data_IF_488573393502
#
_entry.id   IF_488573393502
#
_cell.length_a   1.000
_cell.length_b   1.000
_cell.length_c   1.000
_cell.angle_alpha   90.00
_cell.angle_beta   90.00
_cell.angle_gamma   90.00
#
_symmetry.space_group_name_H-M   'P 1'
#
loop_
_entity.id
_entity.type
_entity.pdbx_description
1 polymer ?
#
# COMPACT_ATOMS: atom_id res chain seq x y z
N UNK A 1 7.59 0.33 23.31
CA UNK A 1 6.46 0.31 22.93
C UNK A 1 5.54 -0.92 23.83
N UNK A 2 6.34 -0.40 25.49
CA UNK A 2 5.14 -1.18 26.29
C UNK A 2 3.63 -0.36 26.60
N UNK A 3 4.07 0.94 26.54
CA UNK A 3 3.21 1.94 26.93
C UNK A 3 1.57 1.47 25.72
N UNK A 4 2.15 1.52 24.27
CA UNK A 4 1.48 1.43 23.37
C UNK A 4 0.66 -0.29 23.28
N UNK A 5 1.30 -1.68 24.17
CA UNK A 5 1.18 -2.55 24.11
C UNK A 5 -0.10 -2.63 25.09
N UNK A 6 0.23 -1.95 26.38
CA UNK A 6 -1.05 -1.88 27.08
C UNK A 6 -2.00 -1.17 26.83
N UNK A 7 -2.61 -0.39 25.76
CA UNK A 7 -3.65 -0.13 25.42
C UNK A 7 -4.09 0.12 23.92
N UNK A 8 -2.99 -0.68 23.30
CA UNK A 8 -3.63 -0.92 21.98
C UNK A 8 -3.37 -2.94 21.82
N UNK A 9 -4.90 -3.19 22.04
CA UNK A 9 -5.12 -4.92 22.07
C UNK A 9 -4.82 -5.20 20.70
N UNK A 10 -4.02 -6.10 20.51
CA UNK A 10 -3.51 -7.10 19.25
C UNK A 10 -4.48 -7.11 18.09
N UNK A 11 -6.21 -7.16 18.57
CA UNK A 11 -7.11 -7.68 17.61
C UNK A 11 -7.66 -6.14 17.17
N UNK A 12 -7.31 -4.45 18.17
CA UNK A 12 -7.27 -3.27 17.32
C UNK A 12 -6.32 -3.15 16.72
N UNK A 13 -5.46 -3.73 16.79
CA UNK A 13 -3.77 -3.52 15.63
C UNK A 13 -4.29 -4.03 14.84
N UNK A 14 -4.94 -5.32 14.48
CA UNK A 14 -4.86 -6.13 13.21
C UNK A 14 -6.17 -5.40 12.47
N UNK A 15 -6.96 -4.63 13.41
CA UNK A 15 -8.18 -4.12 12.34
C UNK A 15 -7.62 -2.49 11.86
N UNK A 16 -6.43 -1.58 12.59
CA UNK A 16 -5.79 -0.86 12.48
C UNK A 16 -5.59 -0.88 10.99
N UNK A 17 -5.18 -1.95 10.30
CA UNK A 17 -4.71 -2.07 8.80
C UNK A 17 -5.62 -1.75 8.06
N UNK A 18 -7.05 -1.94 8.26
CA UNK A 18 -7.84 -1.25 7.15
C UNK A 18 -7.61 0.41 7.27
N UNK A 19 -7.91 0.92 8.44
CA UNK A 19 -7.89 2.52 8.43
C UNK A 19 -6.71 2.91 7.52
N UNK A 20 -5.36 2.18 8.00
CA UNK A 20 -4.05 2.73 7.31
C UNK A 20 -4.15 2.96 6.38
N UNK A 21 -4.69 1.75 5.52
CA UNK A 21 -4.23 1.32 4.24
C UNK A 21 -5.16 2.54 3.60
N UNK A 22 -7.04 2.76 4.00
CA UNK A 22 -7.30 3.51 3.55
C UNK A 22 -6.86 4.87 3.32
N UNK A 23 -6.69 5.29 4.70
CA UNK A 23 -5.74 7.01 4.85
C UNK A 23 -4.74 6.86 3.59
N UNK A 24 -4.17 6.19 3.73
CA UNK A 24 -2.77 5.91 2.73
C UNK A 24 -3.50 6.44 1.13
N UNK A 25 -4.34 5.23 0.98
CA UNK A 25 -4.60 5.20 -0.68
C UNK A 25 -5.59 6.55 -0.95
N UNK A 26 -6.34 7.07 0.00
CA UNK A 26 -7.38 8.38 -0.29
C UNK A 26 -6.65 9.26 -0.31
N UNK A 27 -5.07 9.73 0.10
CA UNK A 27 -4.06 10.39 -0.46
C UNK A 27 -3.51 10.51 -1.58
N UNK A 28 -3.53 9.01 -2.19
CA UNK A 28 -3.40 9.03 -3.72
C UNK A 28 -4.53 9.10 -4.63
N UNK A 29 -5.77 8.67 -4.10
CA UNK A 29 -7.07 9.11 -4.86
C UNK A 29 -7.04 10.45 -5.18
N UNK A 30 -6.83 11.27 -4.05
CA UNK A 30 -7.28 12.67 -3.80
C UNK A 30 -6.22 13.36 -5.30
N UNK A 31 -4.64 12.84 -5.14
CA UNK A 31 -3.72 13.91 -5.71
C UNK A 31 -3.17 13.30 -6.79
N UNK A 32 -3.18 11.65 -7.46
CA UNK A 32 -2.64 11.16 -8.32
C UNK A 32 -3.03 11.91 -9.84
N UNK A 33 -4.24 11.90 -10.03
CA UNK A 33 -4.49 12.59 -11.41
C UNK A 33 -4.34 13.75 -11.31
N UNK A 34 -4.28 14.77 -10.22
CA UNK A 34 -3.76 16.37 -10.56
C UNK A 34 -2.22 16.18 -10.48
N UNK A 35 -1.72 15.45 -9.69
CA UNK A 35 0.09 15.08 -9.97
C UNK A 35 0.69 14.70 -11.27
N UNK A 36 0.08 13.84 -11.70
CA UNK A 36 0.09 13.60 -13.25
C UNK A 36 0.19 14.63 -14.08
N UNK A 37 -1.07 15.19 -14.48
CA UNK A 37 -1.20 16.17 -14.98
C UNK A 37 -0.69 17.60 -14.63
N UNK A 38 0.11 17.89 -13.89
CA UNK A 38 0.96 19.22 -13.78
C UNK A 38 2.51 18.43 -13.51
N UNK A 39 2.80 17.47 -13.38
CA UNK A 39 4.04 16.90 -13.32
C UNK A 39 4.72 15.76 -14.09
N UNK A 40 3.77 15.12 -14.68
CA UNK A 40 4.01 14.14 -15.91
C UNK A 40 5.48 14.37 -16.51
N UNK A 41 5.22 15.70 -17.63
CA UNK A 41 6.92 15.71 -18.54
C UNK A 41 7.56 16.34 -17.25
N UNK A 42 8.20 16.81 -16.36
CA UNK A 42 9.18 16.87 -15.28
C UNK A 42 9.88 15.61 -15.03
N UNK A 43 8.55 14.57 -14.31
CA UNK A 43 8.93 13.59 -13.82
C UNK A 43 8.96 12.29 -14.92
N UNK A 44 8.39 12.21 -15.70
CA UNK A 44 9.03 11.62 -16.96
C UNK A 44 10.45 12.09 -17.50
N UNK A 45 10.80 12.91 -17.99
CA UNK A 45 12.17 13.69 -17.86
C UNK A 45 13.27 13.07 -17.20
N UNK A 46 13.11 13.60 -15.82
CA UNK A 46 14.30 12.46 -14.59
C UNK A 46 13.81 11.14 -14.88
N UNK A 47 13.23 10.36 -15.07
CA UNK A 47 13.51 8.58 -15.35
C UNK A 47 14.48 8.29 -16.39
N UNK A 48 15.15 7.52 -15.82
CA UNK A 48 15.42 6.27 -16.72
C UNK A 48 14.95 5.26 -17.81
N UNK A 49 15.43 5.63 -19.27
CA UNK A 49 14.73 4.77 -20.48
C UNK A 49 13.71 3.84 -20.27
N UNK A 50 14.21 2.57 -19.39
CA UNK A 50 13.47 1.62 -19.07
C UNK A 50 12.18 1.67 -18.40
N UNK A 51 11.81 2.56 -17.38
CA UNK A 51 11.13 3.24 -16.85
C UNK A 51 9.82 3.86 -17.40
N UNK A 52 10.45 4.79 -18.41
CA UNK A 52 9.63 5.75 -19.27
C UNK A 52 8.37 5.24 -19.91
N UNK A 53 8.36 4.02 -20.28
CA UNK A 53 7.08 3.03 -20.65
C UNK A 53 6.37 3.09 -19.81
N UNK A 54 7.08 2.56 -18.66
CA UNK A 54 5.47 1.94 -17.69
C UNK A 54 5.06 3.29 -16.90
N UNK A 55 6.26 4.08 -16.92
CA UNK A 55 5.72 5.75 -16.50
C UNK A 55 4.51 5.97 -17.24
N UNK A 56 4.30 5.92 -18.68
CA UNK A 56 3.94 6.91 -19.96
C UNK A 56 2.50 5.86 -19.86
N UNK A 57 2.36 5.16 -19.38
CA UNK A 57 0.88 3.52 -19.03
C UNK A 57 0.59 4.74 -18.40
N UNK A 58 1.00 5.23 -17.20
CA UNK A 58 -0.11 6.42 -16.21
C UNK A 58 -0.52 7.99 -16.55
N UNK A 59 0.02 7.97 -17.54
CA UNK A 59 -0.38 9.34 -18.41
C UNK A 59 -1.77 10.05 -17.95
N UNK A 60 -2.53 9.57 -18.24
CA UNK A 60 -4.16 9.92 -18.07
C UNK A 60 -4.69 9.36 -17.05
N UNK A 61 -4.06 9.25 -16.10
CA UNK A 61 -4.79 8.39 -14.61
C UNK A 61 -6.04 9.00 -14.30
N UNK A 62 -6.69 8.63 -14.21
CA UNK A 62 -8.37 9.48 -13.69
C UNK A 62 -7.91 8.92 -12.13
N UNK A 63 -8.21 10.01 -11.55
CA UNK A 63 -8.56 9.21 -9.76
C UNK A 63 -9.85 8.32 -9.57
N UNK A 64 -10.66 8.34 -10.29
CA UNK A 64 -11.82 7.40 -10.16
C UNK A 64 -11.42 6.05 -11.04
N UNK A 65 -10.39 5.76 -11.61
CA UNK A 65 -9.99 4.64 -11.91
C UNK A 65 -9.32 4.01 -11.45
N UNK A 66 -8.49 4.81 -10.76
CA UNK A 66 -7.36 4.43 -9.49
C UNK A 66 -8.44 4.22 -8.10
N UNK A 67 -9.30 4.71 -7.91
CA UNK A 67 -10.50 3.85 -6.75
C UNK A 67 -10.81 2.59 -6.88
N UNK A 68 -10.76 2.26 -8.50
CA UNK A 68 -11.05 0.72 -8.36
C UNK A 68 -10.54 0.00 -8.11
N UNK A 69 -9.05 0.16 -8.51
CA UNK A 69 -7.60 -0.92 -7.98
C UNK A 69 -7.92 -0.64 -6.18
N UNK A 70 -7.83 0.35 -5.87
CA UNK A 70 -8.12 0.51 -4.19
C UNK A 70 -8.91 -0.47 -3.64
N UNK A 71 -10.53 -0.10 -4.19
CA UNK A 71 -12.00 -1.25 -3.82
C UNK A 71 -11.78 -2.27 -4.00
N UNK A 72 -11.13 -2.96 -5.07
CA UNK A 72 -10.47 -4.36 -5.01
C UNK A 72 -9.55 -4.78 -4.24
N UNK A 73 -8.90 -3.95 -3.84
CA UNK A 73 -7.83 -4.34 -2.78
C UNK A 73 -8.45 -4.52 -1.31
N UNK A 74 -9.23 -3.30 -1.32
CA UNK A 74 -10.26 -3.59 0.30
C UNK A 74 -11.15 -4.37 0.08
N UNK A 75 -11.74 -4.80 -0.48
CA UNK A 75 -12.15 -5.85 -0.70
C UNK A 75 -11.62 -7.61 -0.19
N UNK A 76 -10.55 -7.70 -0.61
CA UNK A 76 -9.49 -8.41 -0.19
C UNK A 76 -8.98 -8.52 1.14
N UNK A 77 -8.36 -7.17 2.09
CA UNK A 77 -7.97 -7.09 3.08
C UNK A 77 -9.32 -7.18 4.04
N UNK A 78 -10.48 -6.89 3.76
CA UNK A 78 -11.35 -7.19 4.90
C UNK A 78 -11.57 -8.74 5.31
N UNK A 79 -11.84 -9.77 4.47
CA UNK A 79 -11.29 -10.98 4.89
C UNK A 79 -10.12 -11.48 5.69
N UNK A 80 -9.45 -10.71 4.97
CA UNK A 80 -7.99 -11.21 5.19
C UNK A 80 -7.58 -10.62 6.93
N UNK A 81 -7.95 -9.54 7.53
CA UNK A 81 -8.19 -8.82 8.27
C UNK A 81 -9.37 -9.83 9.41
N UNK A 82 -10.18 -10.35 9.06
CA UNK A 82 -11.00 -11.23 10.04
C UNK A 82 -10.57 -12.56 10.26
N UNK A 83 -9.53 -12.90 9.26
CA UNK A 83 -8.94 -14.18 9.39
C UNK A 83 -7.76 -14.38 10.00
N UNK A 84 -6.95 -13.05 10.41
CA UNK A 84 -6.22 -12.66 11.65
C UNK A 84 -6.58 -12.53 12.53
N UNK A 85 -8.04 -11.42 13.17
CA UNK A 85 -8.30 -11.02 13.61
C UNK A 85 -8.96 -11.85 14.71
N UNK A 86 -9.74 -12.91 14.23
CA UNK A 86 -11.29 -13.53 14.98
C UNK A 86 -10.42 -15.16 15.26
N UNK A 87 -10.01 -15.51 13.83
CA UNK A 87 -8.92 -17.03 13.48
C UNK A 87 -7.76 -16.98 13.49
N UNK A 88 -6.80 -16.29 14.03
CA UNK A 88 -5.36 -16.31 13.97
C UNK A 88 -4.88 -16.70 12.67
N UNK A 89 -5.13 -16.76 12.01
CA UNK A 89 -4.45 -16.79 10.37
C UNK A 89 -4.06 -16.00 9.95
N UNK A 90 -2.35 -15.63 10.29
CA UNK A 90 -1.71 -14.40 10.25
C UNK A 90 -1.05 -14.50 8.83
N UNK A 91 -1.05 -16.06 7.79
CA UNK A 91 -0.12 -15.85 6.76
C UNK A 91 -0.19 -14.82 6.09
N UNK A 92 -1.65 -14.72 5.48
CA UNK A 92 -1.77 -13.80 4.23
C UNK A 92 -1.41 -12.37 4.70
N UNK A 93 -2.32 -12.22 6.33
CA UNK A 93 -2.22 -10.56 6.71
C UNK A 93 -1.02 -9.93 7.06
N UNK A 94 -0.07 -10.91 7.22
CA UNK A 94 1.26 -10.66 7.71
C UNK A 94 2.15 -10.23 6.02
N UNK A 95 1.94 -11.28 5.26
CA UNK A 95 2.53 -10.93 3.78
C UNK A 95 1.73 -9.41 3.16
N UNK A 96 0.25 -9.53 3.52
CA UNK A 96 -0.10 -7.98 2.66
C UNK A 96 0.46 -6.79 3.20
N UNK A 97 0.78 -7.06 5.06
CA UNK A 97 1.32 -5.75 5.40
C UNK A 97 2.85 -5.78 5.43
N UNK A 98 3.46 -6.87 4.93
CA UNK A 98 5.11 -6.75 4.23
C UNK A 98 4.90 -5.91 2.93
N UNK A 99 4.27 -6.26 2.11
CA UNK A 99 4.37 -5.44 0.89
C UNK A 99 3.83 -4.42 1.16
N UNK A 100 2.53 -3.92 1.58
CA UNK A 100 2.53 -2.31 2.40
C UNK A 100 3.73 -1.62 2.98
N UNK A 101 4.49 -2.14 3.78
CA UNK A 101 5.97 -1.80 4.32
C UNK A 101 7.01 -1.52 2.85
N UNK A 102 6.96 -2.59 2.32
CA UNK A 102 7.98 -2.16 1.22
C UNK A 102 7.70 -1.07 -0.07
N UNK A 103 6.03 -1.15 0.71
CA UNK A 103 5.71 0.14 -0.44
C UNK A 103 5.64 1.53 -0.17
N UNK A 104 5.76 1.88 1.09
CA UNK A 104 6.37 2.97 2.06
C UNK A 104 7.91 3.49 1.09
N UNK A 105 8.23 2.88 1.43
CA UNK A 105 9.88 3.21 0.79
C UNK A 105 9.99 3.36 -0.78
N UNK A 106 8.96 3.00 -1.98
CA UNK A 106 8.65 3.38 -2.89
C UNK A 106 7.89 4.48 -2.96
N UNK A 107 7.63 5.00 -2.38
CA UNK A 107 6.91 6.66 -2.40
C UNK A 107 7.87 7.97 -1.71
N UNK A 108 8.79 7.05 -0.79
CA UNK A 108 10.08 7.96 0.01
C UNK A 108 10.99 8.14 -1.35
N UNK A 109 11.26 6.71 -1.77
CA UNK A 109 11.96 6.86 -3.10
C UNK A 109 12.16 7.80 -4.10
N UNK A 110 10.73 7.69 -4.80
CA UNK A 110 10.05 8.25 -5.36
C UNK A 110 10.33 9.84 -5.45
N UNK A 111 9.75 10.59 -4.17
CA UNK A 111 9.77 11.89 -3.38
C UNK A 111 11.17 11.79 -3.68
N UNK A 112 12.17 11.62 -3.40
CA UNK A 112 13.84 12.03 -3.03
C UNK A 112 14.11 11.82 -4.72
N UNK A 113 14.16 11.23 -5.45
CA UNK A 113 14.60 11.54 -6.86
C UNK A 113 14.09 12.14 -7.40
N UNK A 114 12.74 12.54 -7.83
CA UNK A 114 11.92 13.19 -8.31
C UNK A 114 12.39 14.70 -7.33
N UNK A 115 12.71 14.49 -6.46
CA UNK A 115 12.68 16.11 -5.70
C UNK A 115 11.77 16.78 -5.52
N UNK A 116 10.36 16.14 -5.61
CA UNK A 116 9.40 16.89 -5.46
C UNK A 116 8.37 16.00 -4.33
N UNK A 117 7.05 16.28 -3.99
CA UNK A 117 6.07 15.72 -3.07
C UNK A 117 5.38 14.60 -4.58
N UNK A 118 5.33 13.65 -3.82
CA UNK A 118 4.65 12.28 -4.90
C UNK A 118 3.24 11.69 -4.18
N UNK A 119 2.39 11.42 -4.59
CA UNK A 119 1.26 11.10 -3.93
C UNK A 119 1.72 10.30 -3.26
N UNK A 120 0.85 10.01 -1.69
CA UNK A 120 0.93 8.77 -1.42
C UNK A 120 2.18 9.03 0.12
N UNK A 121 2.97 9.81 -0.56
CA UNK A 121 4.18 9.86 0.64
C UNK A 121 4.15 10.79 1.92
N UNK A 122 3.64 11.60 2.43
CA UNK A 122 2.85 12.09 3.31
C UNK A 122 2.41 10.72 4.43
N UNK A 123 1.23 10.24 3.98
CA UNK A 123 0.79 9.38 5.00
C UNK A 123 1.28 7.62 4.91
N UNK A 124 2.31 7.86 3.57
CA UNK A 124 2.94 6.59 4.01
C UNK A 124 4.21 6.84 4.87
N UNK A 125 4.88 8.04 5.23
CA UNK A 125 5.82 8.11 6.10
C UNK A 125 5.17 8.52 7.42
N UNK A 126 4.17 9.04 7.55
CA UNK A 126 3.76 9.76 9.19
C UNK A 126 2.28 8.57 9.53
N UNK A 127 1.76 7.98 8.79
CA UNK A 127 0.58 7.22 9.22
C UNK A 127 1.12 5.21 8.77
N UNK A 128 1.62 5.23 7.55
CA UNK A 128 1.64 3.77 7.26
C UNK A 128 3.30 3.19 8.18
N UNK A 129 3.85 3.92 8.24
CA UNK A 129 5.35 3.40 8.25
C UNK A 129 5.33 3.48 9.75
N UNK A 130 4.76 4.01 10.36
CA UNK A 130 4.67 3.91 12.09
C UNK A 130 3.92 2.82 12.77
N UNK A 131 3.11 2.57 11.87
CA UNK A 131 2.17 1.52 11.97
C UNK A 131 2.41 0.03 11.78
N UNK A 132 3.05 0.30 10.25
CA UNK A 132 4.14 -1.53 10.21
C UNK A 132 5.16 -1.57 10.76
N UNK A 133 5.76 -0.65 11.48
CA UNK A 133 7.24 -0.88 12.39
C UNK A 133 6.26 -1.34 13.33
N UNK A 134 4.67 -0.60 14.18
CA UNK A 134 4.84 -1.12 15.23
C UNK A 134 3.76 -2.57 15.38
N UNK A 135 3.12 -2.84 14.01
CA UNK A 135 2.35 -4.22 13.86
C UNK A 135 4.02 -5.32 14.06
N UNK A 136 4.87 -5.15 13.15
CA UNK A 136 5.76 -6.30 13.33
C UNK A 136 6.49 -6.24 14.32
N UNK A 137 6.87 -4.83 15.38
CA UNK A 137 7.15 -5.19 16.35
C UNK A 137 6.05 -6.57 17.08
N UNK A 138 5.00 -5.64 17.77
CA UNK A 138 3.97 -6.59 18.28
C UNK A 138 3.68 -8.27 17.87
N UNK A 139 3.67 -8.52 16.45
CA UNK A 139 4.00 -9.44 16.29
C UNK A 139 4.76 -10.51 16.41
N UNK A 140 6.05 -10.20 16.37
CA UNK A 140 7.35 -10.56 17.08
C UNK A 140 7.33 -10.33 18.51
N UNK A 141 7.35 -9.65 19.41
CA UNK A 141 6.87 -9.44 20.74
C UNK A 141 5.98 -10.90 20.98
N UNK A 142 5.09 -10.96 20.61
CA UNK A 142 3.93 -12.41 20.75
C UNK A 142 4.44 -13.45 20.37
N UNK A 143 5.79 -13.55 19.64
CA UNK A 143 6.10 -15.39 18.98
C UNK A 143 5.51 -15.77 18.09
N UNK A 144 4.48 -15.08 17.44
CA UNK A 144 3.66 -15.11 15.76
C UNK A 144 4.41 -15.02 14.79
N UNK A 145 5.38 -13.95 14.90
CA UNK A 145 6.41 -13.73 13.79
C UNK A 145 7.89 -14.07 13.93
N UNK A 146 7.98 -14.88 13.20
CA UNK A 146 9.22 -15.41 13.10
C UNK A 146 9.94 -15.38 11.70
N UNK A 147 11.26 -15.64 11.48
CA UNK A 147 12.12 -15.44 9.92
C UNK A 147 11.13 -16.37 9.04
N UNK A 148 10.63 -17.63 9.68
CA UNK A 148 10.01 -19.07 8.60
C UNK A 148 8.48 -18.07 7.93
N UNK A 149 7.84 -17.82 9.13
CA UNK A 149 6.52 -17.14 9.47
C UNK A 149 6.89 -16.02 8.20
N UNK A 150 7.88 -14.67 8.01
CA UNK A 150 7.60 -13.86 7.35
C UNK A 150 8.30 -14.19 6.34
N UNK A 151 9.65 -14.95 5.75
CA UNK A 151 9.26 -15.58 4.69
C UNK A 151 7.95 -16.12 3.37
N UNK A 152 7.73 -16.85 4.33
CA UNK A 152 6.52 -17.87 3.68
C UNK A 152 5.48 -16.65 3.48
N UNK A 153 4.93 -15.73 4.53
CA UNK A 153 3.82 -14.44 4.30
C UNK A 153 4.32 -14.27 3.15
N UNK A 154 5.56 -13.26 3.06
CA UNK A 154 5.93 -12.46 1.66
C UNK A 154 5.97 -13.25 0.22
N UNK A 155 6.16 -14.75 0.28
CA UNK A 155 5.84 -15.02 -0.87
C UNK A 155 4.56 -15.69 -1.26
N UNK A 156 3.37 -15.32 -0.21
CA UNK A 156 2.33 -15.65 -0.53
C UNK A 156 1.82 -13.79 -0.59
N UNK A 157 2.23 -12.75 -0.16
CA UNK A 157 1.97 -11.33 -0.16
C UNK A 157 2.12 -10.97 -1.61
N UNK A 158 2.83 -11.71 -2.75
CA UNK A 158 3.39 -11.34 -3.95
C UNK A 158 2.28 -11.57 -4.68
N UNK A 159 1.11 -12.03 -4.15
CA UNK A 159 -0.01 -12.55 -5.27
C UNK A 159 -1.03 -10.74 -5.09
N UNK A 160 -0.41 -9.90 -4.40
CA UNK A 160 -1.16 -8.79 -4.44
C UNK A 160 -0.67 -8.09 -5.41
N UNK A 161 0.78 -8.07 -5.86
CA UNK A 161 0.86 -7.54 -7.44
C UNK A 161 0.04 -7.71 -8.31
N UNK A 162 0.08 -8.84 -9.10
CA UNK A 162 -0.90 -8.69 -10.22
C UNK A 162 -2.17 -8.30 -9.85
N UNK A 163 -2.64 -8.56 -8.61
CA UNK A 163 -4.09 -7.64 -8.78
C UNK A 163 -4.60 -6.28 -8.66
N UNK A 164 -3.34 -5.49 -7.65
CA UNK A 164 -3.30 -4.53 -8.46
C UNK A 164 -3.20 -4.10 -9.60
N UNK A 165 -2.17 -4.64 -10.51
CA UNK A 165 -2.23 -4.65 -11.57
C UNK A 165 -3.70 -5.00 -12.17
N UNK A 166 -4.29 -5.85 -12.26
CA UNK A 166 -5.33 -6.48 -12.96
C UNK A 166 -6.28 -4.84 -12.38
N UNK A 167 -6.66 -4.65 -11.12
CA UNK A 167 -7.60 -3.63 -10.78
C UNK A 167 -7.20 -2.31 -11.48
N UNK A 168 -6.10 -1.79 -11.67
CA UNK A 168 -6.05 -0.64 -12.91
C UNK A 168 -6.17 -0.74 -14.01
N UNK A 169 -5.70 -2.47 -14.79
CA UNK A 169 -6.78 -2.72 -15.91
C UNK A 169 -8.08 -2.58 -16.16
N UNK A 170 -8.74 -3.07 -15.00
CA UNK A 170 -10.51 -2.80 -14.91
C UNK A 170 -10.81 -1.79 -14.50
N UNK A 171 -10.47 -0.53 -14.08
CA UNK A 171 -10.48 0.83 -13.39
C UNK A 171 -10.56 1.47 -15.00
N UNK A 172 -9.21 1.52 -16.39
CA UNK A 172 -9.60 1.71 -17.22
C UNK A 172 -10.59 1.19 -17.98
N UNK A 173 -11.41 0.13 -17.97
CA UNK A 173 -12.04 -0.45 -19.01
C UNK A 173 -12.98 -0.20 -18.82
N UNK A 174 -13.49 0.00 -17.05
CA UNK A 174 -14.76 0.54 -16.65
C UNK A 174 -15.01 1.86 -16.60
N UNK A 175 -13.64 2.77 -16.61
CA UNK A 175 -13.84 4.26 -16.54
C UNK A 175 -13.74 5.20 -17.45
N UNK A 176 -14.14 5.38 -18.38
CA UNK A 176 -13.80 6.51 -19.71
C UNK A 176 -12.85 7.16 -19.43
N UNK A 177 -12.21 7.78 -20.23
CA UNK A 177 -10.87 8.41 -20.05
C UNK A 177 -11.96 10.48 -20.44
N UNK A 178 -12.89 10.40 -20.33
CA UNK A 178 -13.76 11.28 -21.16
C UNK A 178 -13.46 12.71 -20.40
#
# INVERSE_FOLDING_TARGET
MNWLNTHISLNSLIWLFIATFMIHDFEEIIFVERWMGRNYLSARSALPKPLRRWFDSFQNIKSSQFAVAVALEFIIFIPTTIMAADFHHFLLFIGFNAILFIHVFTHISQSLFLRMYTPGVITAVFVTLPYSIYLFYRLSDLGILNWVMFSNSLNVGVILLPLVFFGHIIGRKIIPER
#
